data_IF_080282474185
#
_entry.id   IF_080282474185
#
_cell.length_a   1.000
_cell.length_b   1.000
_cell.length_c   1.000
_cell.angle_alpha   90.00
_cell.angle_beta   90.00
_cell.angle_gamma   90.00
#
_symmetry.space_group_name_H-M   'P 1'
#
loop_
_entity.id
_entity.type
_entity.pdbx_description
1 polymer ?
#
# COMPACT_ATOMS: atom_id res chain seq x y z
N UNK A 1 7.11 -0.70 15.92
CA UNK A 1 6.07 -0.89 14.74
C UNK A 1 6.09 0.62 14.65
N UNK A 2 6.28 1.14 13.50
CA UNK A 2 5.80 1.63 12.45
C UNK A 2 4.70 2.18 11.56
N UNK A 3 3.83 3.22 11.39
CA UNK A 3 2.64 3.27 10.59
C UNK A 3 3.37 4.63 9.33
N UNK A 4 3.23 4.08 8.41
CA UNK A 4 3.51 5.09 6.99
C UNK A 4 2.74 5.45 6.69
N UNK A 5 1.62 6.37 6.72
CA UNK A 5 1.19 6.95 5.82
C UNK A 5 1.57 8.24 4.13
N UNK A 6 1.04 7.57 3.51
CA UNK A 6 1.45 8.68 1.81
C UNK A 6 0.42 9.95 2.08
N UNK A 7 0.87 11.11 1.31
CA UNK A 7 -0.31 11.80 1.24
C UNK A 7 0.14 12.47 -0.11
N UNK A 8 -0.67 13.61 -0.82
CA UNK A 8 -0.04 14.37 -1.79
C UNK A 8 0.79 15.32 -1.75
N UNK A 9 1.74 15.70 -0.37
CA UNK A 9 2.74 16.52 -0.32
C UNK A 9 2.88 16.01 1.00
N UNK A 10 3.25 15.07 2.08
CA UNK A 10 3.68 14.51 2.89
C UNK A 10 3.85 13.06 3.29
N UNK A 11 4.79 12.70 3.63
CA UNK A 11 4.92 11.23 4.44
C UNK A 11 4.55 11.41 5.90
N UNK A 12 3.52 10.75 6.55
CA UNK A 12 3.09 11.31 8.35
C UNK A 12 3.99 9.70 8.63
N UNK A 13 4.46 9.35 9.63
CA UNK A 13 4.86 8.54 10.62
C UNK A 13 4.03 8.59 11.69
N UNK A 14 3.92 6.86 12.66
CA UNK A 14 3.85 7.35 14.02
C UNK A 14 4.58 5.96 14.24
N UNK A 15 4.78 6.38 15.41
CA UNK A 15 5.63 5.44 15.93
C UNK A 15 5.04 4.67 17.51
N UNK A 16 4.71 3.18 17.20
CA UNK A 16 3.76 2.65 18.17
C UNK A 16 4.68 1.63 19.35
N UNK A 17 4.80 1.26 20.48
CA UNK A 17 5.39 0.65 21.47
C UNK A 17 4.47 0.02 22.30
N UNK A 18 4.90 -1.32 22.71
CA UNK A 18 3.86 -2.25 23.24
C UNK A 18 4.14 -1.99 24.86
N UNK A 19 3.62 -1.73 25.62
CA UNK A 19 3.81 -1.71 27.28
C UNK A 19 2.65 -2.27 27.44
N UNK A 20 2.82 -3.24 28.33
CA UNK A 20 1.78 -3.91 29.31
C UNK A 20 0.47 -4.28 28.64
N UNK A 21 0.82 -4.76 27.49
CA UNK A 21 -0.23 -5.28 26.81
C UNK A 21 -0.69 -4.00 25.88
N UNK A 22 -0.27 -3.06 25.95
CA UNK A 22 -1.31 -2.03 25.25
C UNK A 22 -0.29 -1.12 24.10
N UNK A 23 -0.98 -0.92 23.04
CA UNK A 23 -0.25 -0.42 22.19
C UNK A 23 -0.29 1.35 22.43
N UNK A 24 1.16 2.16 22.47
CA UNK A 24 1.38 3.51 22.88
C UNK A 24 1.70 4.27 22.26
N UNK A 25 1.27 5.12 21.66
CA UNK A 25 1.72 6.30 20.30
C UNK A 25 3.25 6.71 20.96
N UNK A 26 3.83 6.56 20.58
CA UNK A 26 4.80 7.51 21.17
C UNK A 26 5.88 8.69 20.41
N UNK A 27 5.61 8.65 19.08
CA UNK A 27 6.18 9.69 18.46
C UNK A 27 5.19 9.83 16.98
N UNK A 28 4.99 11.24 16.61
CA UNK A 28 4.43 10.98 15.35
C UNK A 28 5.59 12.39 14.69
N UNK A 29 5.56 12.18 13.72
CA UNK A 29 6.04 12.84 12.43
C UNK A 29 5.83 13.09 10.80
N UNK A 30 5.76 14.12 10.44
CA UNK A 30 5.20 14.61 8.99
C UNK A 30 6.40 15.16 8.01
N UNK A 31 6.60 14.29 7.63
CA UNK A 31 8.01 15.33 6.79
C UNK A 31 7.19 15.76 5.32
N UNK A 32 7.59 17.10 4.41
CA UNK A 32 7.00 17.24 3.35
C UNK A 32 7.57 16.49 2.30
N UNK A 33 6.93 16.19 1.12
CA UNK A 33 7.50 15.77 0.30
C UNK A 33 7.84 16.46 -0.99
N UNK A 34 9.45 16.44 -1.58
CA UNK A 34 10.18 17.56 -2.30
C UNK A 34 9.77 17.98 -3.66
N UNK A 35 8.54 16.69 -3.75
CA UNK A 35 7.14 16.82 -4.92
C UNK A 35 6.34 15.77 -5.18
N UNK A 36 5.59 16.02 -6.16
CA UNK A 36 4.15 15.36 -6.39
C UNK A 36 5.04 14.21 -6.78
N UNK A 37 4.46 13.09 -5.48
CA UNK A 37 4.56 11.28 -6.29
C UNK A 37 3.32 11.21 -7.52
N UNK A 38 2.03 12.00 -7.13
CA UNK A 38 1.25 11.34 -8.44
C UNK A 38 1.83 11.49 -9.64
N UNK A 39 2.23 12.55 -9.91
CA UNK A 39 2.80 13.34 -11.60
C UNK A 39 4.03 12.26 -11.39
N UNK A 40 4.71 12.46 -10.61
CA UNK A 40 6.24 11.07 -10.84
C UNK A 40 5.70 9.76 -11.24
N UNK A 41 4.37 9.35 -10.97
CA UNK A 41 4.53 7.57 -11.14
C UNK A 41 4.96 7.03 -12.05
N UNK A 42 4.78 7.72 -13.18
CA UNK A 42 5.80 7.80 -14.91
C UNK A 42 7.19 7.39 -14.87
N UNK A 43 7.88 8.12 -13.92
CA UNK A 43 9.25 8.30 -14.13
C UNK A 43 9.89 7.73 -12.72
N UNK A 44 9.97 6.51 -12.64
CA UNK A 44 10.85 5.81 -11.71
C UNK A 44 12.04 6.60 -10.47
N UNK A 45 12.28 6.92 -11.61
CA UNK A 45 13.87 8.19 -10.84
C UNK A 45 13.14 9.18 -10.10
N UNK A 46 12.44 9.91 -10.52
CA UNK A 46 11.88 11.22 -10.04
C UNK A 46 10.85 10.63 -8.89
N UNK A 47 10.33 9.74 -9.21
CA UNK A 47 9.69 9.05 -7.94
C UNK A 47 10.21 8.48 -6.70
N UNK A 48 11.17 7.49 -6.83
CA UNK A 48 12.47 7.27 -5.80
C UNK A 48 13.30 8.24 -5.45
N UNK A 49 13.28 9.47 -6.14
CA UNK A 49 14.35 10.37 -5.64
C UNK A 49 13.46 11.01 -4.75
N UNK A 50 12.15 11.05 -4.50
CA UNK A 50 11.65 11.80 -3.81
C UNK A 50 11.06 11.10 -2.33
N UNK A 51 10.81 9.71 -2.80
CA UNK A 51 10.93 8.83 -1.41
C UNK A 51 11.72 8.86 -0.90
N UNK A 52 12.88 8.69 -1.25
CA UNK A 52 14.29 7.77 -0.75
C UNK A 52 14.36 9.77 0.36
N UNK A 53 14.40 10.87 -0.47
CA UNK A 53 14.65 12.40 0.00
C UNK A 53 13.85 12.29 1.22
N UNK A 54 11.99 11.77 1.05
CA UNK A 54 10.99 11.91 2.04
C UNK A 54 11.70 10.64 3.55
N UNK A 55 12.08 9.53 2.87
CA UNK A 55 12.84 8.56 3.82
C UNK A 55 13.89 9.44 5.01
N UNK A 56 14.87 9.72 4.22
CA UNK A 56 16.55 10.31 5.19
C UNK A 56 15.69 11.63 5.67
N UNK A 57 14.51 11.83 5.37
CA UNK A 57 14.06 13.49 6.72
C UNK A 57 13.50 12.97 7.68
N UNK A 58 12.82 11.77 7.39
CA UNK A 58 12.06 11.01 8.55
C UNK A 58 12.79 10.29 9.48
N UNK A 59 13.89 9.45 8.54
CA UNK A 59 15.26 8.83 9.63
C UNK A 59 16.15 10.14 10.09
N UNK A 60 16.23 11.11 9.72
CA UNK A 60 16.98 12.35 10.79
C UNK A 60 15.91 12.96 12.06
N UNK A 61 14.54 12.55 11.63
CA UNK A 61 13.42 12.92 13.33
C UNK A 61 13.44 12.10 14.08
N UNK A 62 14.08 10.56 13.76
CA UNK A 62 12.97 8.99 14.28
C UNK A 62 13.71 7.67 13.69
N UNK A 63 14.19 7.13 14.79
CA UNK A 63 14.55 5.73 14.45
C UNK A 63 13.29 4.61 14.34
N UNK A 64 13.93 4.72 12.41
CA UNK A 64 12.91 3.59 11.95
C UNK A 64 13.42 2.53 11.55
N UNK A 65 14.62 2.34 11.89
CA UNK A 65 15.65 0.80 12.03
C UNK A 65 15.10 0.23 12.92
N UNK A 66 15.18 -1.42 12.37
CA UNK A 66 14.39 -1.99 13.07
C UNK A 66 12.91 -2.54 13.87
N UNK A 67 11.93 -1.58 13.25
CA UNK A 67 10.64 -1.80 13.22
C UNK A 67 10.21 -2.33 12.03
N UNK A 68 9.07 -3.07 12.37
CA UNK A 68 7.93 -3.42 11.34
C UNK A 68 6.84 -2.16 10.89
N UNK A 69 7.04 -1.98 9.37
CA UNK A 69 6.14 -0.78 8.88
C UNK A 69 5.15 -1.26 8.78
N UNK A 70 4.11 -0.49 8.81
CA UNK A 70 2.64 -0.69 8.07
C UNK A 70 2.39 0.37 7.46
N UNK A 71 1.91 0.19 6.14
CA UNK A 71 2.33 1.43 5.00
C UNK A 71 0.68 1.52 4.27
N UNK A 72 0.15 2.64 4.40
CA UNK A 72 -0.84 3.34 3.74
C UNK A 72 -0.62 4.14 2.22
N UNK A 73 -1.12 3.60 1.19
CA UNK A 73 -0.96 4.70 0.03
C UNK A 73 -2.52 5.38 -0.35
N UNK A 74 -2.33 6.21 -1.02
CA UNK A 74 -3.89 6.96 -1.09
C UNK A 74 -4.17 6.00 -2.16
N UNK A 75 -5.76 6.11 -2.09
CA UNK A 75 -6.62 4.96 -3.13
C UNK A 75 -6.42 5.68 -4.67
N UNK A 76 -6.19 6.86 -4.87
CA UNK A 76 -5.88 7.09 -6.44
C UNK A 76 -4.44 6.61 -6.69
N UNK A 77 -3.40 6.09 -6.16
CA UNK A 77 -2.55 5.20 -6.75
C UNK A 77 -2.80 4.01 -7.26
N UNK A 78 -4.51 3.47 -7.26
CA UNK A 78 -4.32 2.20 -7.21
C UNK A 78 -5.97 2.39 -8.39
N UNK A 79 -6.38 0.98 -8.93
CA UNK A 79 -7.28 1.27 -9.60
C UNK A 79 -8.40 0.17 -8.75
N UNK A 80 -9.66 0.64 -8.32
CA UNK A 80 -10.37 0.01 -7.52
C UNK A 80 -11.66 -0.40 -9.00
N UNK A 81 -11.70 -1.72 -8.50
CA UNK A 81 -13.62 -2.15 -9.15
C UNK A 81 -14.26 -2.87 -7.87
N UNK A 82 -15.35 -2.84 -8.58
CA UNK A 82 -16.35 -3.57 -7.39
C UNK A 82 -17.43 -4.74 -8.59
N UNK A 83 -17.25 -5.85 -8.42
CA UNK A 83 -17.51 -6.95 -9.13
C UNK A 83 -18.37 -7.67 -8.27
N UNK A 84 -19.76 -8.17 -8.96
CA UNK A 84 -21.06 -8.41 -8.36
C UNK A 84 -20.36 -10.24 -8.72
N UNK A 85 -20.56 -10.82 -8.43
CA UNK A 85 -19.89 -12.67 -8.72
C UNK A 85 -21.43 -13.38 -8.45
N UNK A 86 -21.71 -14.52 -9.29
CA UNK A 86 -22.52 -15.44 -9.51
C UNK A 86 -22.22 -16.48 -8.13
N UNK A 87 -23.87 -16.03 -7.28
CA UNK A 87 -23.57 -17.16 -6.31
C UNK A 87 -22.81 -18.65 -6.06
N UNK A 88 -23.14 -19.38 -7.83
CA UNK A 88 -22.63 -20.54 -8.18
C UNK A 88 -21.54 -20.64 -8.18
N UNK A 89 -20.43 -19.62 -8.43
CA UNK A 89 -19.51 -19.57 -8.50
C UNK A 89 -18.04 -20.08 -7.24
N UNK A 90 -17.34 -21.20 -7.86
CA UNK A 90 -16.52 -21.82 -6.85
C UNK A 90 -15.27 -20.22 -7.18
N UNK A 91 -14.10 -20.47 -5.80
CA UNK A 91 -13.40 -19.54 -5.82
C UNK A 91 -12.33 -19.82 -7.04
N UNK A 92 -11.94 -20.97 -7.50
CA UNK A 92 -11.07 -20.60 -8.38
C UNK A 92 -11.69 -19.69 -9.87
N UNK A 93 -12.84 -20.65 -9.67
CA UNK A 93 -14.02 -19.92 -11.15
C UNK A 93 -13.94 -17.98 -10.71
N UNK A 94 -14.31 -17.70 -9.84
CA UNK A 94 -14.44 -16.32 -9.46
C UNK A 94 -12.88 -15.51 -9.62
N UNK A 95 -11.85 -16.23 -9.07
CA UNK A 95 -10.75 -15.81 -9.19
C UNK A 95 -10.41 -15.54 -10.77
N UNK A 96 -10.48 -16.44 -11.37
CA UNK A 96 -10.22 -16.51 -12.73
C UNK A 96 -11.37 -15.15 -13.88
N UNK A 97 -12.69 -14.89 -13.24
CA UNK A 97 -13.07 -14.44 -13.92
C UNK A 97 -12.44 -12.60 -13.24
N UNK A 98 -12.18 -12.34 -12.39
CA UNK A 98 -11.10 -10.98 -11.48
C UNK A 98 -10.26 -11.01 -12.76
N UNK A 99 -9.65 -11.80 -13.09
CA UNK A 99 -8.29 -12.08 -13.63
C UNK A 99 -8.57 -11.61 -15.52
N UNK A 100 -9.82 -12.47 -15.83
CA UNK A 100 -10.55 -12.24 -16.93
C UNK A 100 -10.91 -10.46 -17.23
N UNK A 101 -11.65 -10.13 -16.00
CA UNK A 101 -11.90 -8.12 -16.02
C UNK A 101 -10.76 -7.75 -15.88
N UNK A 102 -10.20 -7.85 -15.31
CA UNK A 102 -8.46 -6.93 -15.33
C UNK A 102 -7.94 -7.09 -16.88
N UNK A 103 -7.68 -8.40 -17.59
CA UNK A 103 -7.09 -8.18 -18.88
C UNK A 103 -8.09 -7.54 -20.15
N UNK A 104 -9.12 -7.71 -19.68
CA UNK A 104 -9.97 -6.50 -20.62
C UNK A 104 -9.87 -4.66 -20.39
N UNK A 105 -9.56 -4.59 -18.89
CA UNK A 105 -9.91 -3.10 -18.32
C UNK A 105 -7.80 -2.63 -18.99
N UNK A 106 -7.15 -3.89 -18.50
CA UNK A 106 -5.68 -3.14 -18.65
C UNK A 106 -5.23 -3.43 -19.76
N UNK A 107 -5.41 -4.44 -20.63
CA UNK A 107 -5.22 -4.69 -21.83
C UNK A 107 -3.47 -5.58 -21.45
N UNK A 108 -2.56 -4.75 -22.31
CA UNK A 108 -1.25 -5.45 -22.25
C UNK A 108 -0.20 -4.98 -21.47
N UNK A 109 -0.95 -4.02 -20.08
CA UNK A 109 -0.30 -3.52 -19.48
C UNK A 109 -0.72 -4.41 -17.44
N UNK A 110 -1.61 -5.40 -18.02
CA UNK A 110 -2.16 -6.49 -16.67
C UNK A 110 -1.63 -6.79 -16.07
N UNK A 111 0.34 -7.38 -16.91
CA UNK A 111 1.38 -7.81 -16.29
C UNK A 111 2.10 -7.12 -15.10
N UNK A 112 1.67 -5.63 -15.33
CA UNK A 112 2.66 -4.47 -14.60
C UNK A 112 1.75 -3.99 -13.07
N UNK A 113 0.57 -4.81 -12.99
CA UNK A 113 -0.56 -4.56 -11.34
C UNK A 113 -0.05 -5.72 -10.89
N UNK A 114 -0.23 -6.24 -9.71
CA UNK A 114 -0.97 -6.80 -8.90
C UNK A 114 -2.33 -6.69 -8.55
N UNK A 115 -2.85 -7.59 -8.25
CA UNK A 115 -4.40 -8.12 -8.05
C UNK A 115 -5.06 -8.23 -6.54
N UNK A 116 -5.72 -7.82 -6.05
CA UNK A 116 -6.86 -7.91 -4.55
C UNK A 116 -8.12 -8.12 -4.35
N UNK A 117 -8.26 -9.10 -4.09
CA UNK A 117 -9.99 -8.93 -3.85
C UNK A 117 -10.17 -9.14 -2.24
N UNK A 118 -11.49 -8.60 -2.06
CA UNK A 118 -12.09 -8.63 -0.87
C UNK A 118 -13.49 -8.91 -0.74
N UNK A 119 -14.24 -9.62 -0.42
CA UNK A 119 -15.60 -9.61 0.00
C UNK A 119 -16.10 -8.31 0.41
N UNK A 120 -17.03 -7.43 0.04
CA UNK A 120 -18.04 -6.20 1.16
C UNK A 120 -18.79 -7.10 1.59
N UNK A 121 -20.33 -7.85 0.76
CA UNK A 121 -21.12 -7.99 0.78
C UNK A 121 -21.50 -9.27 0.41
N UNK A 122 -22.47 -10.05 0.64
CA UNK A 122 -22.78 -11.18 -0.06
C UNK A 122 -21.79 -11.58 -1.28
N UNK A 123 -22.20 -11.40 -2.20
CA UNK A 123 -21.41 -12.12 -3.82
C UNK A 123 -20.57 -10.36 -4.43
N UNK A 124 -20.82 -9.54 -3.55
CA UNK A 124 -19.87 -8.52 -4.31
C UNK A 124 -18.32 -8.66 -3.55
N UNK A 125 -17.59 -8.08 -4.51
CA UNK A 125 -15.98 -8.15 -4.21
C UNK A 125 -15.78 -6.36 -4.66
N UNK A 126 -14.36 -6.35 -3.73
CA UNK A 126 -13.70 -5.11 -3.92
C UNK A 126 -12.82 -5.77 -4.52
N UNK A 127 -12.44 -5.27 -5.87
CA UNK A 127 -11.05 -5.87 -6.69
C UNK A 127 -10.07 -4.54 -6.60
N UNK A 128 -8.34 -4.89 -5.92
CA UNK A 128 -8.12 -3.44 -6.45
C UNK A 128 -6.86 -3.92 -7.25
N UNK A 129 -6.23 -2.78 -8.39
CA UNK A 129 -5.39 -3.14 -9.06
C UNK A 129 -4.07 -2.31 -9.08
N UNK A 130 -3.07 -2.91 -8.26
CA UNK A 130 -1.67 -2.27 -8.19
C UNK A 130 -0.08 -2.22 -8.55
N UNK A 131 -0.23 -0.55 -9.39
CA UNK A 131 1.51 -1.06 -9.85
C UNK A 131 2.25 -1.92 -9.00
N UNK A 132 2.58 -2.68 -9.69
CA UNK A 132 3.87 -3.40 -8.82
C UNK A 132 4.98 -2.82 -9.15
N UNK A 133 5.42 -2.10 -9.48
CA UNK A 133 6.29 -0.87 -9.72
C UNK A 133 6.33 -0.39 -8.40
N UNK A 134 5.53 0.57 -8.45
CA UNK A 134 4.71 1.11 -6.84
C UNK A 134 5.08 0.13 -5.47
N UNK A 135 4.75 -0.36 -5.64
CA UNK A 135 4.58 -1.56 -4.36
C UNK A 135 6.25 -1.89 -4.39
N UNK A 136 7.42 -2.46 -5.28
CA UNK A 136 8.45 -2.34 -4.69
C UNK A 136 9.55 -1.21 -4.82
N UNK A 137 8.95 -0.33 -5.05
CA UNK A 137 9.94 1.10 -5.09
C UNK A 137 9.65 1.62 -3.43
N UNK A 138 8.69 1.47 -2.51
CA UNK A 138 8.12 1.70 -1.88
C UNK A 138 8.76 0.41 -0.54
N UNK A 139 8.97 -0.57 -0.62
CA UNK A 139 9.15 -1.35 -0.19
C UNK A 139 10.78 -1.89 0.42
N UNK A 140 11.34 -1.35 -0.70
CA UNK A 140 13.27 -1.53 -1.51
C UNK A 140 13.20 0.42 -0.58
N UNK A 141 12.30 1.06 -0.83
CA UNK A 141 12.87 2.13 0.17
C UNK A 141 13.05 1.37 1.54
N UNK A 142 11.86 1.28 2.26
CA UNK A 142 11.74 1.07 3.84
C UNK A 142 12.97 0.25 4.09
N UNK A 143 13.15 -0.97 3.42
CA UNK A 143 14.27 -1.85 3.87
C UNK A 143 15.64 -0.95 3.65
N UNK A 144 16.09 -0.47 2.68
CA UNK A 144 17.09 0.51 2.78
C UNK A 144 17.38 1.31 3.94
N UNK A 145 16.24 1.44 4.85
CA UNK A 145 16.76 2.69 5.58
C UNK A 145 16.09 1.52 7.06
N UNK A 146 16.49 0.38 6.85
CA UNK A 146 15.92 -0.59 7.75
C UNK A 146 15.26 -0.98 8.80
N UNK A 147 13.72 -0.80 7.99
CA UNK A 147 12.54 -1.49 8.40
C UNK A 147 12.44 -2.45 8.10
N UNK A 148 11.32 -3.17 8.42
CA UNK A 148 10.70 -4.68 7.89
C UNK A 148 9.17 -3.96 6.96
N UNK A 149 9.34 -4.24 6.26
CA UNK A 149 8.09 -3.62 5.47
C UNK A 149 6.57 -4.92 5.39
N UNK A 150 6.28 -4.93 6.65
CA UNK A 150 5.00 -5.88 6.98
C UNK A 150 4.03 -5.75 6.62
N UNK A 151 3.21 -4.91 6.62
CA UNK A 151 2.09 -4.49 5.56
C UNK A 151 1.99 -3.53 4.47
N UNK A 152 1.73 -3.34 3.60
CA UNK A 152 1.43 -2.17 2.34
C UNK A 152 -0.18 -2.51 2.24
N UNK A 153 -1.34 -1.00 2.17
CA UNK A 153 -2.60 -1.04 1.60
C UNK A 153 -2.70 0.11 1.47
N UNK A 154 -4.03 0.13 0.90
CA UNK A 154 -4.55 1.60 0.27
C UNK A 154 -5.10 2.26 1.90
N UNK A 155 -5.78 3.28 1.72
CA UNK A 155 -6.85 4.10 2.66
C UNK A 155 -7.86 3.40 3.21
N UNK A 156 -8.43 2.94 1.93
CA UNK A 156 -9.47 2.81 2.03
C UNK A 156 -9.42 0.79 2.68
N UNK A 157 -8.40 0.29 2.56
CA UNK A 157 -8.00 -1.03 3.30
C UNK A 157 -8.14 -1.15 4.92
N UNK A 158 -7.53 0.09 5.51
CA UNK A 158 -6.97 0.71 6.45
C UNK A 158 -8.38 -0.16 7.78
N UNK A 159 -9.53 0.88 7.10
CA UNK A 159 -10.90 0.74 7.47
C UNK A 159 -11.75 -0.92 7.32
N UNK A 160 -11.27 -1.39 6.55
CA UNK A 160 -11.50 -3.56 6.50
C UNK A 160 -10.59 -4.29 7.77
N UNK A 161 -11.10 -4.70 8.56
CA UNK A 161 -10.16 -5.35 9.67
C UNK A 161 -9.21 -5.56 8.73
N UNK A 162 -7.81 -5.76 9.01
CA UNK A 162 -6.88 -6.54 8.51
C UNK A 162 -6.95 -8.16 8.30
N UNK A 163 -7.70 -8.74 7.60
CA UNK A 163 -8.13 -10.31 7.16
C UNK A 163 -6.46 -10.14 6.83
N UNK A 164 -5.34 -11.14 6.96
CA UNK A 164 -4.32 -11.37 6.79
C UNK A 164 -4.02 -11.83 5.45
N UNK A 165 -4.12 -10.45 4.56
CA UNK A 165 -4.07 -10.28 2.92
C UNK A 165 -3.25 -9.10 2.99
N UNK A 166 -1.73 -9.54 3.51
CA UNK A 166 -1.01 -8.43 3.47
C UNK A 166 -0.32 -8.38 1.47
N UNK A 167 0.05 -7.28 0.72
CA UNK A 167 0.71 -7.60 -0.27
C UNK A 167 1.93 -8.01 0.03
N UNK A 168 1.67 -9.66 0.02
CA UNK A 168 3.15 -10.24 0.11
C UNK A 168 4.33 -10.57 -1.16
#
# INVERSE_FOLDING_TARGET
>A
MIYLSFNESSLLCSVWTERDGKSILTHISQVPLTGDLDSARGNDKIFNAILEQAFKSLASEIQIDGHDAFVTIPDYWVYHDFTEMDASMGADDSWDYILWQKEQRLGDKQNNFLTYAENIQGNLKHVIHVPTLLISDIKLTISEHGAEPSWLGTESMVFTRPTKHTFG
#
